data_IF_396193877999
#
_entry.id   IF_396193877999
#
_cell.length_a   1.000
_cell.length_b   1.000
_cell.length_c   1.000
_cell.angle_alpha   90.00
_cell.angle_beta   90.00
_cell.angle_gamma   90.00
#
_symmetry.space_group_name_H-M   'P 1'
#
loop_
_entity.id
_entity.type
_entity.pdbx_description
1 polymer ?
#
# COMPACT_ATOMS: atom_id res chain seq x y z
N UNK A 1 13.44 -8.12 10.53
CA UNK A 1 12.31 -7.05 11.28
C UNK A 1 11.65 -8.30 11.37
N UNK A 2 10.60 -8.72 12.54
CA UNK A 2 10.25 -9.90 13.15
C UNK A 2 8.74 -9.51 12.90
N UNK A 3 8.19 -8.10 12.30
CA UNK A 3 6.94 -7.43 12.03
C UNK A 3 5.97 -8.29 10.92
N UNK A 4 4.91 -8.52 10.87
CA UNK A 4 4.10 -8.76 10.01
C UNK A 4 2.85 -8.24 9.84
N UNK A 5 2.44 -7.06 8.83
CA UNK A 5 1.53 -5.89 9.27
C UNK A 5 1.49 -5.53 10.61
N UNK A 6 0.20 -5.77 11.38
CA UNK A 6 0.21 -5.23 12.99
C UNK A 6 0.51 -6.25 13.49
N UNK A 7 1.07 -7.50 13.30
CA UNK A 7 1.70 -8.28 14.54
C UNK A 7 3.56 -8.20 14.46
N UNK A 8 3.68 -8.07 15.97
CA UNK A 8 5.10 -8.47 16.60
C UNK A 8 5.35 -10.09 16.67
N UNK A 9 6.22 -10.76 15.63
CA UNK A 9 6.82 -11.97 16.20
C UNK A 9 7.79 -12.11 16.85
N UNK A 10 8.07 -10.76 17.18
CA UNK A 10 9.33 -11.09 18.35
C UNK A 10 8.71 -11.14 19.53
N UNK A 11 7.22 -10.90 19.65
CA UNK A 11 6.57 -11.32 20.87
C UNK A 11 6.24 -12.44 21.46
N UNK A 12 6.68 -13.42 21.88
CA UNK A 12 6.21 -14.66 22.04
C UNK A 12 4.80 -14.68 22.55
N UNK A 13 4.13 -15.53 21.96
CA UNK A 13 2.70 -15.73 22.38
C UNK A 13 2.71 -17.35 22.42
N UNK A 14 1.88 -18.34 23.50
CA UNK A 14 1.26 -19.25 23.14
C UNK A 14 0.13 -19.58 22.23
N UNK A 15 -0.05 -20.96 21.53
CA UNK A 15 -1.74 -20.83 21.00
C UNK A 15 -2.15 -19.59 19.85
N UNK A 16 -1.45 -19.14 19.24
CA UNK A 16 -2.01 -18.75 17.92
C UNK A 16 -3.07 -19.34 16.97
N UNK A 17 -4.19 -19.21 17.01
CA UNK A 17 -5.49 -19.55 16.44
C UNK A 17 -5.59 -18.02 15.12
N UNK A 18 -5.26 -18.57 14.04
CA UNK A 18 -5.72 -17.52 12.31
C UNK A 18 -7.10 -18.79 11.81
N UNK A 19 -8.02 -18.50 11.81
CA UNK A 19 -8.89 -18.60 10.96
C UNK A 19 -8.74 -17.86 9.71
N UNK A 20 -8.60 -18.26 8.55
CA UNK A 20 -8.48 -17.67 6.78
C UNK A 20 -9.86 -17.13 6.52
N UNK A 21 -9.94 -16.84 5.18
CA UNK A 21 -11.42 -16.63 4.34
C UNK A 21 -11.84 -17.98 4.32
N UNK A 22 -11.97 -18.84 4.38
CA UNK A 22 -12.44 -20.28 4.11
C UNK A 22 -12.78 -20.88 5.10
N UNK A 23 -12.62 -20.34 6.43
CA UNK A 23 -13.12 -20.51 7.56
C UNK A 23 -11.68 -21.84 8.26
N UNK A 24 -10.79 -21.96 7.61
CA UNK A 24 -9.71 -22.97 7.71
C UNK A 24 -8.56 -22.24 8.84
N UNK A 25 -8.49 -23.40 10.19
CA UNK A 25 -8.29 -22.83 11.01
C UNK A 25 -6.36 -23.42 11.73
N UNK A 26 -5.50 -22.56 12.11
CA UNK A 26 -4.55 -22.53 11.89
C UNK A 26 -3.67 -22.26 13.01
N UNK A 27 -3.30 -23.49 13.65
CA UNK A 27 -2.74 -23.35 15.38
C UNK A 27 -0.99 -23.23 14.98
N UNK A 28 -0.65 -22.40 16.24
CA UNK A 28 1.27 -22.61 15.82
C UNK A 28 1.33 -21.71 17.58
N UNK A 29 2.51 -22.56 17.50
CA UNK A 29 2.98 -21.73 18.55
C UNK A 29 4.23 -20.75 18.47
N UNK A 30 4.90 -20.54 17.32
CA UNK A 30 5.38 -19.39 16.64
C UNK A 30 4.79 -18.74 15.44
N UNK A 31 4.55 -17.63 15.23
CA UNK A 31 3.90 -17.31 13.96
C UNK A 31 4.65 -17.55 12.63
N UNK A 32 5.79 -17.81 12.74
CA UNK A 32 6.59 -17.54 11.72
C UNK A 32 6.35 -19.46 10.82
N UNK A 33 6.34 -20.26 12.14
CA UNK A 33 6.15 -21.89 11.79
C UNK A 33 4.48 -22.09 11.10
N UNK A 34 3.62 -20.90 12.14
CA UNK A 34 1.96 -20.47 11.39
C UNK A 34 2.21 -20.72 9.84
N UNK A 35 2.56 -19.40 9.52
CA UNK A 35 2.33 -18.52 8.33
C UNK A 35 3.38 -19.86 7.26
N UNK A 36 4.09 -20.51 7.33
CA UNK A 36 4.77 -21.85 6.85
C UNK A 36 3.49 -22.52 6.49
N UNK A 37 2.86 -22.80 7.19
CA UNK A 37 1.70 -23.83 7.30
C UNK A 37 0.76 -23.67 6.40
N UNK A 38 -0.09 -22.02 6.59
CA UNK A 38 -1.11 -21.13 5.70
C UNK A 38 -0.17 -21.18 4.12
N UNK A 39 0.65 -20.98 4.13
CA UNK A 39 1.69 -20.90 3.13
C UNK A 39 1.92 -22.45 2.18
N UNK A 40 1.77 -23.77 2.68
CA UNK A 40 1.83 -24.71 2.03
C UNK A 40 0.41 -25.00 1.91
N UNK A 41 -0.59 -24.73 2.77
CA UNK A 41 -1.83 -25.16 2.47
C UNK A 41 -2.50 -24.12 1.23
N UNK A 42 -2.26 -22.51 0.79
CA UNK A 42 -2.74 -22.18 0.41
C UNK A 42 -2.14 -22.04 -1.16
N UNK A 43 -0.53 -22.72 -1.12
CA UNK A 43 0.01 -23.41 -2.45
C UNK A 43 -0.47 -24.69 -3.34
N UNK A 44 -1.37 -25.47 -2.31
CA UNK A 44 -2.05 -26.48 -2.99
C UNK A 44 -3.98 -26.28 -2.75
N UNK A 45 -4.37 -25.67 -1.70
CA UNK A 45 -5.72 -25.33 -2.21
C UNK A 45 -6.36 -23.74 -2.61
N UNK A 46 -5.42 -23.29 -3.24
CA UNK A 46 -5.89 -22.17 -3.66
C UNK A 46 -5.85 -20.93 -2.51
N UNK A 47 -5.37 -19.61 -2.61
CA UNK A 47 -5.67 -18.56 -1.79
C UNK A 47 -4.56 -17.74 -2.12
N UNK A 48 -4.45 -16.67 -0.98
CA UNK A 48 -3.62 -15.38 -1.18
C UNK A 48 -2.35 -15.39 -0.71
N UNK A 49 -1.56 -15.59 -2.04
CA UNK A 49 -0.01 -15.75 -1.58
C UNK A 49 0.94 -14.40 -2.69
N UNK A 50 0.05 -13.16 -2.50
CA UNK A 50 0.70 -12.02 -3.54
C UNK A 50 1.35 -11.97 -2.45
N UNK A 51 2.41 -10.66 -2.61
CA UNK A 51 3.72 -10.20 -1.86
C UNK A 51 2.84 -9.30 -0.98
N UNK A 52 3.29 -9.59 0.05
CA UNK A 52 2.71 -9.26 1.85
C UNK A 52 1.78 -9.51 2.34
N UNK A 53 1.66 -11.09 1.58
CA UNK A 53 0.22 -11.95 2.52
C UNK A 53 0.27 -11.93 4.03
N UNK A 54 2.30 -12.38 4.42
CA UNK A 54 2.04 -12.57 5.64
C UNK A 54 1.74 -11.20 6.71
N UNK A 55 2.03 -9.91 6.19
CA UNK A 55 1.37 -8.90 6.42
C UNK A 55 -0.23 -8.86 6.51
N UNK A 56 -0.84 -9.13 6.20
CA UNK A 56 -2.22 -9.56 5.65
C UNK A 56 -3.03 -10.43 6.30
N UNK A 57 -2.20 -11.47 7.02
CA UNK A 57 -2.12 -12.90 7.86
C UNK A 57 -2.38 -11.72 9.70
N UNK A 58 -0.75 -11.56 9.52
CA UNK A 58 -0.53 -10.03 10.66
C UNK A 58 -1.90 -9.71 10.94
N UNK A 59 -2.40 -9.07 10.05
CA UNK A 59 -3.30 -7.93 10.22
C UNK A 59 -4.51 -8.62 11.17
N UNK A 60 -5.05 -9.61 10.04
CA UNK A 60 -5.92 -10.46 10.40
C UNK A 60 -6.28 -11.17 11.39
N UNK A 61 -4.90 -12.08 11.59
CA UNK A 61 -4.45 -12.36 13.15
C UNK A 61 -5.38 -11.04 14.65
N UNK A 62 -4.47 -10.02 14.09
CA UNK A 62 -4.78 -9.28 15.39
C UNK A 62 -5.95 -8.71 14.94
N UNK A 63 -7.14 -8.36 14.04
CA UNK A 63 -8.12 -8.20 13.98
C UNK A 63 -9.11 -9.48 15.03
N UNK A 64 -8.22 -10.95 14.86
CA UNK A 64 -9.02 -12.43 15.36
C UNK A 64 -9.11 -11.89 17.08
N UNK A 65 -7.68 -12.52 17.48
CA UNK A 65 -7.14 -12.89 18.58
C UNK A 65 -7.12 -11.31 20.09
N UNK A 66 -6.79 -10.02 19.19
CA UNK A 66 -6.69 -9.16 20.56
C UNK A 66 -5.21 -9.75 20.92
N UNK A 67 -4.02 -9.67 20.70
CA UNK A 67 -3.13 -10.11 21.42
C UNK A 67 -2.20 -8.96 21.78
N UNK A 68 -1.55 -9.08 22.88
CA UNK A 68 -0.48 -8.04 23.24
C UNK A 68 0.64 -7.95 22.22
N UNK A 69 0.56 -9.06 21.37
CA UNK A 69 1.55 -8.78 20.50
C UNK A 69 1.06 -8.21 18.92
N UNK A 70 -0.49 -7.77 18.89
CA UNK A 70 -1.05 -6.84 18.12
C UNK A 70 -0.99 -5.42 18.63
N UNK A 71 0.38 -4.80 17.82
CA UNK A 71 0.20 -3.62 18.01
C UNK A 71 -0.44 -2.54 16.96
N UNK A 72 -0.90 -1.29 16.67
CA UNK A 72 -0.72 -0.51 16.04
C UNK A 72 0.35 0.15 15.24
N UNK A 73 1.20 -1.01 14.75
CA UNK A 73 2.64 -0.70 14.09
C UNK A 73 2.05 -0.28 12.60
N UNK A 74 2.13 0.80 12.56
CA UNK A 74 1.77 1.56 10.96
C UNK A 74 3.31 1.31 10.56
N UNK A 75 3.13 1.19 9.49
CA UNK A 75 4.58 0.18 8.52
C UNK A 75 5.59 1.97 9.13
N UNK A 76 6.59 1.62 9.10
CA UNK A 76 7.67 3.19 9.10
C UNK A 76 7.49 4.04 7.91
N UNK A 77 7.02 4.97 8.37
CA UNK A 77 7.12 6.02 7.35
C UNK A 77 7.81 6.24 6.07
N UNK A 78 7.82 6.07 5.39
CA UNK A 78 8.84 6.59 4.01
C UNK A 78 9.57 7.82 4.19
N UNK A 79 10.38 7.83 4.11
CA UNK A 79 11.23 9.30 4.04
C UNK A 79 11.65 9.33 2.58
N UNK A 80 11.41 10.56 2.61
CA UNK A 80 11.96 11.22 1.31
C UNK A 80 13.06 11.15 1.04
N UNK A 81 13.93 10.74 -0.02
CA UNK A 81 15.23 10.94 -0.17
C UNK A 81 15.36 12.45 -1.89
N UNK A 82 16.84 12.86 -1.39
CA UNK A 82 16.89 13.78 -2.46
C UNK A 82 16.13 13.23 -4.12
N UNK A 83 16.54 12.20 -4.23
CA UNK A 83 16.34 11.57 -5.70
C UNK A 83 14.60 11.77 -5.48
N UNK A 84 13.81 10.93 -4.94
CA UNK A 84 12.45 11.53 -4.82
C UNK A 84 12.48 12.99 -5.14
N UNK A 85 12.58 13.73 -4.56
CA UNK A 85 12.13 14.98 -4.72
C UNK A 85 12.38 15.47 -6.49
N UNK A 86 13.80 14.83 -6.63
CA UNK A 86 13.76 15.47 -8.51
C UNK A 86 12.72 14.39 -9.22
N UNK A 87 12.44 12.78 -9.14
CA UNK A 87 11.77 12.55 -9.12
C UNK A 87 10.61 13.45 -9.79
N UNK A 88 9.64 13.82 -8.70
CA UNK A 88 8.40 14.53 -8.10
C UNK A 88 8.57 16.01 -9.19
N UNK A 89 9.92 16.89 -9.13
CA UNK A 89 9.92 17.36 -10.33
C UNK A 89 9.59 17.48 -11.67
N UNK A 90 10.21 16.05 -12.17
CA UNK A 90 9.93 15.28 -13.52
C UNK A 90 8.26 15.31 -13.67
N UNK A 91 7.66 14.28 -12.66
CA UNK A 91 6.41 14.36 -13.08
C UNK A 91 5.42 15.71 -13.07
N UNK A 92 6.08 16.63 -12.13
CA UNK A 92 5.29 18.06 -12.45
C UNK A 92 5.65 18.49 -13.59
N UNK A 93 6.46 18.69 -14.11
CA UNK A 93 6.80 19.31 -15.35
C UNK A 93 6.61 18.78 -16.56
N UNK A 94 6.15 16.97 -16.31
CA UNK A 94 5.39 16.48 -17.61
C UNK A 94 4.04 16.54 -17.41
N UNK A 95 3.36 17.00 -16.36
CA UNK A 95 2.05 17.28 -16.16
C UNK A 95 1.54 18.77 -16.61
N UNK A 96 2.42 19.66 -16.62
CA UNK A 96 2.57 20.88 -17.12
C UNK A 96 2.29 20.51 -18.77
N UNK A 97 3.22 20.21 -19.29
CA UNK A 97 3.21 19.85 -20.65
C UNK A 97 1.87 19.04 -20.96
N UNK A 98 1.61 18.44 -20.53
CA UNK A 98 0.32 17.71 -20.31
C UNK A 98 -1.34 18.70 -20.60
N UNK A 99 -0.73 19.83 -20.26
CA UNK A 99 -1.86 20.74 -20.04
C UNK A 99 -2.90 21.04 -18.61
N UNK A 100 -2.03 20.04 -17.61
CA UNK A 100 -2.31 19.84 -16.41
C UNK A 100 -3.99 18.47 -16.62
N UNK A 101 -3.94 18.22 -17.50
CA UNK A 101 -4.87 16.65 -18.12
C UNK A 101 -4.60 15.89 -16.64
N UNK A 102 -6.31 15.51 -16.20
CA UNK A 102 -6.28 14.51 -15.41
C UNK A 102 -7.21 13.53 -16.19
N UNK A 103 -7.55 12.47 -15.17
CA UNK A 103 -8.28 11.34 -15.75
C UNK A 103 -9.97 11.48 -15.44
N UNK A 104 -10.53 10.50 -15.87
CA UNK A 104 -11.85 10.90 -15.49
C UNK A 104 -12.45 10.13 -14.32
N UNK A 105 -13.79 10.02 -13.70
CA UNK A 105 -13.65 9.69 -12.13
C UNK A 105 -13.48 8.57 -12.04
N UNK A 106 -13.89 7.11 -13.25
CA UNK A 106 -14.25 6.08 -13.29
C UNK A 106 -12.32 5.61 -13.11
N UNK A 107 -12.04 6.02 -13.92
CA UNK A 107 -10.49 5.64 -14.07
C UNK A 107 -10.01 5.98 -12.79
N UNK A 108 -9.97 7.04 -11.85
CA UNK A 108 -9.38 7.90 -10.85
C UNK A 108 -9.90 6.81 -9.53
N UNK A 109 -11.64 6.60 -9.55
CA UNK A 109 -12.05 5.12 -8.58
C UNK A 109 -11.01 3.98 -8.57
N UNK A 110 -11.14 3.55 -10.16
CA UNK A 110 -10.65 1.91 -10.08
C UNK A 110 -8.84 2.00 -9.92
N UNK A 111 -8.55 3.27 -9.65
CA UNK A 111 -6.94 3.39 -9.64
C UNK A 111 -7.01 3.55 -7.63
N UNK A 112 -8.01 4.21 -7.50
CA UNK A 112 -8.00 4.31 -6.04
C UNK A 112 -8.05 3.31 -5.27
N UNK A 113 -9.40 2.56 -5.59
CA UNK A 113 -9.55 1.14 -4.93
C UNK A 113 -8.34 0.08 -5.12
N UNK A 114 -7.31 0.18 -6.38
CA UNK A 114 -6.35 -0.31 -6.66
C UNK A 114 -5.21 -0.30 -5.73
N UNK A 115 -5.02 1.75 -5.07
CA UNK A 115 -3.95 2.11 -3.95
C UNK A 115 -4.96 1.49 -2.63
N UNK A 116 -5.95 1.45 -2.38
CA UNK A 116 -6.37 1.69 -1.11
C UNK A 116 -6.25 -0.16 -0.32
N UNK A 117 -5.74 -0.86 -1.16
CA UNK A 117 -5.64 -1.97 -1.16
C UNK A 117 -4.03 -2.70 -1.03
N UNK A 118 -3.00 -2.05 -1.67
CA UNK A 118 -1.85 -1.95 -1.95
C UNK A 118 -1.04 -2.54 -0.26
N UNK A 119 -0.26 -3.12 -0.21
CA UNK A 119 0.39 -2.74 0.69
C UNK A 119 1.68 -2.13 0.67
N UNK A 120 1.86 -1.62 -0.64
CA UNK A 120 2.58 0.07 -0.65
C UNK A 120 2.27 1.36 -0.14
N UNK A 121 0.33 1.17 0.17
CA UNK A 121 0.11 2.34 0.80
C UNK A 121 0.57 2.63 2.14
N UNK A 122 1.28 3.20 2.53
CA UNK A 122 2.14 3.81 4.01
C UNK A 122 2.12 5.10 3.79
N UNK A 123 2.22 5.74 5.19
CA UNK A 123 2.39 7.03 4.99
C UNK A 123 4.25 7.74 4.94
N UNK A 124 3.72 8.75 4.55
CA UNK A 124 4.98 9.53 4.04
C UNK A 124 5.60 10.51 4.79
N UNK A 125 6.72 10.90 5.16
CA UNK A 125 7.07 11.57 5.76
C UNK A 125 8.04 12.52 5.19
N UNK A 126 8.09 13.78 5.83
CA UNK A 126 8.66 14.78 4.89
C UNK A 126 8.39 15.51 3.86
N UNK A 127 6.66 15.34 3.21
CA UNK A 127 6.68 15.40 1.87
C UNK A 127 5.59 16.94 1.67
N UNK A 128 6.04 17.91 2.53
CA UNK A 128 6.04 19.01 2.58
C UNK A 128 6.04 19.88 1.30
N UNK A 129 6.91 19.90 0.41
CA UNK A 129 6.53 20.34 -1.05
C UNK A 129 5.70 19.63 -1.91
N UNK A 130 5.15 18.39 -1.89
CA UNK A 130 4.60 17.71 -2.44
C UNK A 130 3.00 18.13 -2.19
N UNK A 131 3.04 18.70 -1.18
CA UNK A 131 1.53 18.81 -0.68
C UNK A 131 0.74 20.28 -1.73
N UNK A 132 1.92 20.69 -2.26
CA UNK A 132 2.20 21.64 -3.71
C UNK A 132 1.73 21.57 -4.67
N UNK A 133 1.96 19.99 -4.86
CA UNK A 133 1.37 19.42 -6.00
C UNK A 133 -0.42 19.04 -6.07
N UNK A 134 -0.12 18.18 -4.90
CA UNK A 134 -1.75 17.86 -4.11
C UNK A 134 -2.82 19.36 -4.46
N UNK A 135 -2.39 20.47 -4.03
CA UNK A 135 -3.20 21.49 -3.99
C UNK A 135 -3.45 21.88 -5.70
N UNK A 136 -2.78 21.65 -6.59
CA UNK A 136 -2.71 21.96 -8.08
C UNK A 136 -3.41 20.80 -8.63
N UNK A 137 -3.49 19.70 -8.35
CA UNK A 137 -4.31 18.58 -8.72
C UNK A 137 -5.75 18.68 -8.27
N UNK A 138 -6.02 19.47 -6.86
CA UNK A 138 -7.26 19.69 -6.35
C UNK A 138 -7.99 20.97 -7.39
N UNK A 139 -6.64 21.69 -7.82
CA UNK A 139 -7.24 23.07 -8.50
C UNK A 139 -7.82 22.27 -9.70
N UNK A 140 -6.84 20.96 -10.29
CA UNK A 140 -7.43 20.43 -11.46
C UNK A 140 -8.34 19.78 -11.82
N UNK A 141 -8.70 18.89 -10.76
CA UNK A 141 -10.32 18.27 -10.65
C UNK A 141 -11.10 18.65 -9.96
N UNK A 142 -11.26 19.98 -9.56
CA UNK A 142 -12.18 20.64 -8.77
C UNK A 142 -13.06 19.80 -7.18
N UNK A 143 -14.13 19.62 -7.02
CA UNK A 143 -14.57 19.00 -6.13
C UNK A 143 -14.64 17.44 -6.15
N UNK A 144 -13.74 16.99 -7.53
CA UNK A 144 -14.08 15.92 -7.35
C UNK A 144 -12.88 15.02 -6.73
N UNK A 145 -14.05 13.92 -5.75
CA UNK A 145 -12.88 12.86 -5.01
C UNK A 145 -12.99 11.19 -5.26
N UNK A 146 -12.02 10.49 -4.87
CA UNK A 146 -12.28 9.19 -4.71
C UNK A 146 -13.21 8.43 -3.84
N UNK A 147 -14.16 7.72 -4.11
CA UNK A 147 -14.64 6.64 -3.23
C UNK A 147 -13.69 6.47 -1.89
N UNK A 148 -12.42 6.38 -2.39
CA UNK A 148 -11.49 5.77 -1.77
C UNK A 148 -10.18 6.64 -1.03
N UNK A 149 -10.39 7.75 -1.24
CA UNK A 149 -10.20 9.01 -0.67
C UNK A 149 -9.23 8.58 0.58
N UNK A 150 -9.71 8.24 1.78
CA UNK A 150 -9.71 8.48 3.03
C UNK A 150 -8.91 7.24 3.25
N UNK A 151 -8.88 6.29 2.38
CA UNK A 151 -8.03 5.11 2.25
C UNK A 151 -6.35 5.07 1.82
N UNK A 152 -6.28 6.89 1.07
CA UNK A 152 -4.91 6.50 0.18
C UNK A 152 -3.99 7.69 0.81
N UNK A 153 -3.07 7.08 1.33
CA UNK A 153 -1.84 7.93 1.56
C UNK A 153 -0.63 8.05 0.78
N UNK A 154 0.23 7.38 0.67
CA UNK A 154 1.39 7.40 0.05
C UNK A 154 2.19 6.37 -0.51
N UNK A 155 2.50 6.42 -1.68
CA UNK A 155 3.14 5.19 -2.51
C UNK A 155 4.68 4.47 -2.33
N UNK A 156 4.71 3.65 -1.30
CA UNK A 156 5.98 2.95 -1.29
C UNK A 156 6.86 2.81 -1.86
N UNK A 157 6.95 2.53 -3.31
CA UNK A 157 7.69 3.07 -4.23
C UNK A 157 8.01 3.99 -5.51
N UNK A 158 7.18 4.92 -5.42
CA UNK A 158 7.43 6.11 -5.85
C UNK A 158 7.50 7.66 -5.49
N UNK A 159 7.28 6.80 -3.84
CA UNK A 159 6.85 8.44 -2.43
C UNK A 159 6.22 9.36 -3.42
N UNK A 160 5.05 9.01 -4.17
CA UNK A 160 3.86 10.27 -4.27
C UNK A 160 2.59 10.05 -3.32
N UNK A 161 1.93 11.11 -3.62
CA UNK A 161 0.83 11.54 -2.82
C UNK A 161 -0.72 10.69 -3.62
N UNK A 162 -0.67 9.11 -3.14
CA UNK A 162 -1.92 8.59 -3.97
C UNK A 162 -3.17 9.15 -4.52
N UNK A 163 -3.50 10.52 -3.29
CA UNK A 163 -4.44 10.80 -3.54
C UNK A 163 -4.84 12.29 -4.57
N UNK A 164 -3.45 12.63 -5.03
CA UNK A 164 -3.16 13.20 -6.41
C UNK A 164 -2.89 12.10 -7.01
N UNK A 165 -2.19 11.25 -7.00
CA UNK A 165 -1.56 10.37 -8.38
C UNK A 165 -2.33 9.17 -8.66
N UNK A 166 -3.59 9.27 -8.41
CA UNK A 166 -4.50 8.71 -9.17
C UNK A 166 -5.45 9.02 -10.11
N UNK A 167 -5.23 10.29 -10.34
CA UNK A 167 -5.72 11.28 -10.96
C UNK A 167 -4.90 11.87 -12.57
N UNK A 168 -3.13 11.47 -12.08
CA UNK A 168 -2.45 11.83 -12.84
C UNK A 168 -2.73 10.57 -14.11
N UNK A 169 -2.48 11.87 -15.88
CA UNK A 169 -2.00 10.26 -16.71
C UNK A 169 -1.33 9.62 -16.26
N UNK A 170 -1.26 8.35 -17.18
CA UNK A 170 -0.41 6.67 -16.87
C UNK A 170 0.97 7.29 -16.69
N UNK A 171 1.38 8.07 -18.31
CA UNK A 171 2.86 8.80 -18.90
C UNK A 171 3.54 10.15 -18.04
N UNK A 172 2.30 10.45 -16.94
CA UNK A 172 2.74 11.34 -15.83
C UNK A 172 3.21 10.92 -14.51
N UNK A 173 2.46 9.87 -14.54
CA UNK A 173 2.52 9.23 -12.88
C UNK A 173 3.50 7.73 -13.17
N UNK A 174 4.09 7.32 -14.33
CA UNK A 174 5.19 6.57 -14.56
C UNK A 174 6.16 7.63 -14.08
N UNK A 175 6.40 7.52 -12.91
CA UNK A 175 8.05 8.40 -12.74
C UNK A 175 8.67 7.30 -11.12
N UNK A 176 9.77 7.09 -11.52
CA UNK A 176 10.95 6.06 -10.51
C UNK A 176 10.78 5.05 -10.05
N UNK A 177 11.37 4.45 -9.88
CA UNK A 177 11.22 3.10 -9.47
C UNK A 177 11.42 1.60 -10.31
N UNK A 178 12.63 0.40 -10.13
CA UNK A 178 12.73 -0.22 -10.87
C UNK A 178 11.71 -1.23 -11.62
N UNK A 179 11.20 -1.78 -12.44
CA UNK A 179 9.94 -2.48 -13.02
C UNK A 179 9.88 -3.62 -11.63
N UNK A 180 10.87 -4.20 -11.44
CA UNK A 180 10.91 -4.79 -10.24
C UNK A 180 10.21 -5.08 -9.11
N UNK A 181 9.81 -3.66 -9.02
CA UNK A 181 9.84 -3.03 -7.17
C UNK A 181 8.20 -2.35 -7.47
N UNK A 182 7.39 -2.55 -8.30
CA UNK A 182 5.96 -2.50 -8.93
C UNK A 182 5.26 -3.65 -8.45
N UNK A 183 4.32 -3.90 -7.84
CA UNK A 183 3.62 -4.80 -7.62
C UNK A 183 2.91 -5.04 -8.52
N UNK A 184 2.33 -6.45 -9.51
CA UNK A 184 1.83 -6.84 -10.24
C UNK A 184 0.53 -6.48 -10.75
N UNK A 185 -0.28 -6.24 -9.79
CA UNK A 185 -1.64 -5.19 -9.28
C UNK A 185 -1.74 -3.67 -9.79
N UNK A 186 -0.31 -2.90 -9.86
CA UNK A 186 -0.20 -1.73 -9.82
C UNK A 186 -0.80 -1.62 -11.34
N UNK A 187 -1.66 -0.19 -11.32
CA UNK A 187 -2.30 0.13 -12.54
C UNK A 187 -0.56 1.09 -13.45
N UNK A 188 0.49 0.85 -13.09
CA UNK A 188 1.29 2.01 -13.81
C UNK A 188 2.13 0.69 -14.26
N UNK A 189 1.73 -0.41 -14.16
CA UNK A 189 2.87 -1.52 -14.48
C UNK A 189 2.10 -1.74 -16.36
#
# INVERSE_FOLDING_TARGET
MSKFGSFNASISHKNLIYIDEDGVEFHGDKFTHMLKRIHDYRLDNGGDLALGWQDRVGDRLCAQMKLPACTKFKSPPRKLSVSDIGTFFSAVNKWRRSGYAVVDQEEADRRAAICAQCPKNVKIEGCTGCFRLLQKVKDAIGESKTSSDHLLKGCEVCACSLQAKVWLPKEVGHVNGKEQEWPDHCWLK
#
